data_IF_262993537794
#
_entry.id   IF_262993537794
#
_cell.length_a   1.000
_cell.length_b   1.000
_cell.length_c   1.000
_cell.angle_alpha   90.00
_cell.angle_beta   90.00
_cell.angle_gamma   90.00
#
_symmetry.space_group_name_H-M   'P 1'
#
loop_
_entity.id
_entity.type
_entity.pdbx_description
1 polymer ?
#
# COMPACT_ATOMS: atom_id res chain seq x y z
N UNK A 1 2.04 9.66 -34.33
CA UNK A 1 2.76 10.05 -33.20
C UNK A 1 2.95 8.35 -32.38
N UNK A 2 3.84 7.66 -32.25
CA UNK A 2 4.64 6.33 -32.11
C UNK A 2 4.70 6.91 -30.45
N UNK A 3 3.81 6.27 -29.77
CA UNK A 3 4.02 5.96 -28.68
C UNK A 3 4.80 4.82 -28.29
N UNK A 4 5.78 5.00 -27.23
CA UNK A 4 6.93 4.16 -26.93
C UNK A 4 6.03 3.40 -25.43
N UNK A 5 5.84 2.07 -25.65
CA UNK A 5 5.66 1.74 -24.06
C UNK A 5 6.36 0.43 -23.96
N UNK A 6 7.12 0.72 -22.60
CA UNK A 6 7.53 -0.25 -21.75
C UNK A 6 6.20 -1.01 -21.30
N UNK A 7 7.12 -2.32 -21.31
CA UNK A 7 6.53 -3.58 -20.62
C UNK A 7 6.50 -3.94 -19.37
N UNK A 8 5.92 -3.04 -18.38
CA UNK A 8 6.17 -2.33 -17.03
C UNK A 8 6.64 -1.15 -16.46
N UNK A 9 5.80 -0.40 -15.81
CA UNK A 9 6.40 0.72 -15.20
C UNK A 9 7.60 0.63 -14.73
N UNK A 10 8.66 1.20 -14.92
CA UNK A 10 10.09 1.40 -13.85
C UNK A 10 10.14 2.80 -13.03
N UNK A 11 9.69 2.86 -11.73
CA UNK A 11 9.92 3.28 -11.06
C UNK A 11 11.00 3.39 -9.81
N UNK A 12 11.92 4.28 -10.27
CA UNK A 12 13.21 3.97 -9.23
C UNK A 12 12.95 4.71 -7.61
N UNK A 13 12.77 4.09 -6.78
CA UNK A 13 12.68 4.51 -5.42
C UNK A 13 13.58 3.85 -4.67
N UNK A 14 14.60 5.14 -4.10
CA UNK A 14 15.60 4.61 -3.41
C UNK A 14 15.74 4.94 -2.02
N UNK A 15 16.53 4.16 -1.13
CA UNK A 15 16.76 4.44 0.23
C UNK A 15 18.04 4.17 0.97
N UNK A 16 19.40 4.16 0.04
CA UNK A 16 20.26 4.17 0.05
C UNK A 16 21.26 5.22 -1.08
N UNK A 17 22.18 6.29 -0.11
CA UNK A 17 22.96 7.32 -0.83
C UNK A 17 23.51 6.60 -2.18
N UNK A 18 24.33 5.07 -1.47
CA UNK A 18 24.97 4.60 -2.73
C UNK A 18 24.28 4.33 -3.90
N UNK A 19 22.90 3.81 -3.84
CA UNK A 19 22.36 3.69 -5.43
C UNK A 19 22.02 4.76 -5.71
N UNK A 20 21.98 5.58 -5.07
CA UNK A 20 21.65 7.21 -5.95
C UNK A 20 22.68 7.75 -6.60
N UNK A 21 23.55 7.85 -5.79
CA UNK A 21 25.31 8.27 -6.22
C UNK A 21 25.13 7.37 -7.97
N UNK A 22 25.09 5.86 -7.85
CA UNK A 22 25.51 5.47 -8.76
C UNK A 22 24.65 5.91 -10.18
N UNK A 23 23.39 6.01 -9.49
CA UNK A 23 22.15 6.53 -10.58
C UNK A 23 22.44 7.48 -11.18
N UNK A 24 22.84 8.87 -10.63
CA UNK A 24 23.01 10.04 -10.99
C UNK A 24 24.51 10.23 -11.60
N UNK A 25 25.44 9.31 -11.09
CA UNK A 25 26.66 8.90 -12.14
C UNK A 25 26.51 8.99 -13.59
N UNK A 26 25.85 7.34 -13.60
CA UNK A 26 25.10 7.16 -15.07
C UNK A 26 24.23 8.06 -15.88
N UNK A 27 23.18 8.92 -15.14
CA UNK A 27 22.08 9.96 -15.71
C UNK A 27 22.93 11.26 -14.77
N UNK A 28 23.78 12.27 -15.49
CA UNK A 28 24.12 13.08 -14.74
C UNK A 28 23.10 14.66 -15.33
N UNK A 29 22.60 14.43 -16.31
CA UNK A 29 21.70 15.77 -16.75
C UNK A 29 20.23 15.87 -16.09
N UNK A 30 20.11 16.79 -16.01
CA UNK A 30 18.46 16.70 -15.28
C UNK A 30 17.74 16.44 -16.57
N UNK A 31 17.67 16.59 -17.65
CA UNK A 31 16.71 16.38 -18.81
C UNK A 31 17.14 15.08 -18.95
N UNK A 32 17.40 13.76 -18.46
CA UNK A 32 17.81 12.74 -18.35
C UNK A 32 16.65 12.14 -17.66
N UNK A 33 15.93 12.70 -16.69
CA UNK A 33 14.81 12.45 -15.57
C UNK A 33 13.58 13.01 -16.32
N UNK A 34 12.71 11.69 -15.97
CA UNK A 34 11.11 12.80 -15.55
C UNK A 34 10.55 12.69 -14.21
N UNK A 35 10.22 13.40 -13.73
CA UNK A 35 9.77 13.68 -12.34
C UNK A 35 8.16 13.25 -13.07
N UNK A 36 7.65 12.30 -12.51
CA UNK A 36 6.15 11.68 -12.21
C UNK A 36 5.41 11.79 -11.50
N UNK A 37 4.47 12.79 -11.13
CA UNK A 37 3.61 12.19 -9.91
C UNK A 37 2.51 11.31 -9.67
N UNK A 38 2.64 10.27 -8.78
CA UNK A 38 1.94 9.21 -8.84
C UNK A 38 1.32 9.50 -8.81
N UNK A 39 -0.16 8.93 -9.52
CA UNK A 39 -1.88 9.44 -9.15
C UNK A 39 -2.14 8.47 -9.75
N UNK A 40 -2.56 7.33 -8.47
CA UNK A 40 -3.51 6.22 -8.58
C UNK A 40 -4.38 6.39 -8.07
N UNK A 41 -5.68 5.62 -8.57
CA UNK A 41 -6.72 5.21 -7.85
C UNK A 41 -7.14 3.57 -8.03
N UNK A 42 -8.33 2.82 -7.19
CA UNK A 42 -8.72 2.04 -6.76
C UNK A 42 -10.25 2.07 -7.25
N UNK A 43 -10.39 1.59 -8.24
CA UNK A 43 -12.05 1.24 -8.60
C UNK A 43 -12.73 0.50 -7.51
N UNK A 44 -13.45 0.95 -6.72
CA UNK A 44 -14.66 0.54 -5.52
C UNK A 44 -15.89 0.98 -5.72
N UNK A 45 -17.17 -0.28 -5.48
CA UNK A 45 -18.31 0.13 -5.75
C UNK A 45 -18.64 1.55 -6.99
N UNK A 46 -17.92 1.77 -7.98
CA UNK A 46 -18.45 2.88 -8.64
C UNK A 46 -17.66 3.89 -8.45
N UNK A 47 -17.16 3.78 -7.21
CA UNK A 47 -16.51 5.24 -6.52
C UNK A 47 -14.61 4.81 -7.40
N UNK A 48 -13.82 5.67 -7.03
CA UNK A 48 -12.67 6.43 -7.43
C UNK A 48 -11.85 6.49 -6.67
N UNK A 49 -11.66 5.28 -5.13
CA UNK A 49 -10.64 6.26 -4.18
C UNK A 49 -9.44 6.00 -4.71
N UNK A 50 -8.57 7.26 -4.17
CA UNK A 50 -6.95 7.60 -4.13
C UNK A 50 -6.32 6.18 -3.28
N UNK A 51 -5.18 6.05 -3.93
CA UNK A 51 -4.15 5.23 -3.25
C UNK A 51 -3.20 5.87 -2.73
N UNK A 52 -3.14 5.71 -1.63
CA UNK A 52 -3.16 4.10 -0.76
C UNK A 52 -4.97 3.88 -0.52
N UNK A 53 -5.41 2.91 -0.72
CA UNK A 53 -6.57 2.96 -0.81
C UNK A 53 -7.46 2.69 0.66
N UNK A 54 -6.46 2.30 1.71
CA UNK A 54 -6.66 2.07 3.06
C UNK A 54 -6.60 3.38 3.73
N UNK A 55 -5.76 4.18 3.30
CA UNK A 55 -5.23 5.77 3.76
C UNK A 55 -6.84 6.38 3.44
N UNK A 56 -7.76 5.77 2.90
CA UNK A 56 -8.96 6.73 2.05
C UNK A 56 -9.87 6.38 2.39
N UNK A 57 -10.57 5.55 3.48
CA UNK A 57 -11.48 5.04 4.01
C UNK A 57 -12.72 6.16 3.81
N UNK A 58 -12.31 7.26 4.47
CA UNK A 58 -13.61 8.03 4.54
C UNK A 58 -14.27 8.36 3.39
N UNK A 59 -13.74 7.96 1.87
CA UNK A 59 -14.40 8.08 0.42
C UNK A 59 -15.13 7.14 0.22
N UNK A 60 -15.09 5.63 1.10
CA UNK A 60 -16.04 5.00 0.96
C UNK A 60 -17.32 5.14 1.41
N UNK A 61 -18.17 4.42 0.86
CA UNK A 61 -19.73 4.51 1.24
C UNK A 61 -19.66 4.17 3.01
N UNK A 62 -21.12 5.03 3.18
CA UNK A 62 -20.64 5.02 4.96
C UNK A 62 -20.93 3.70 5.83
N UNK A 63 -21.74 2.77 5.01
CA UNK A 63 -21.44 1.00 5.74
C UNK A 63 -20.23 0.38 5.41
N UNK A 64 -19.33 0.60 4.56
CA UNK A 64 -17.74 0.21 4.42
C UNK A 64 -16.75 1.04 5.40
N UNK A 65 -17.25 2.40 5.62
CA UNK A 65 -16.27 3.27 6.58
C UNK A 65 -16.40 2.45 8.21
N UNK A 66 -17.57 2.29 8.43
CA UNK A 66 -18.30 1.46 9.58
C UNK A 66 -17.58 0.51 9.81
N UNK A 67 -18.13 -0.36 8.68
CA UNK A 67 -17.05 -2.19 9.43
C UNK A 67 -15.71 -1.79 8.70
N UNK A 68 -14.97 -0.75 8.06
CA UNK A 68 -13.48 -0.91 8.16
C UNK A 68 -13.13 -0.58 9.63
N UNK A 69 -13.98 0.77 10.21
CA UNK A 69 -13.18 1.03 11.85
C UNK A 69 -13.70 0.26 12.37
N UNK A 70 -14.56 -0.49 12.64
CA UNK A 70 -14.87 -1.41 13.41
C UNK A 70 -13.70 -3.01 13.41
N UNK A 71 -13.71 -3.35 12.34
CA UNK A 71 -12.74 -4.37 11.82
C UNK A 71 -11.46 -3.75 12.70
N UNK A 72 -10.71 -2.63 12.12
CA UNK A 72 -9.40 -1.76 12.66
C UNK A 72 -9.04 -2.00 14.17
N UNK A 73 -10.64 -1.59 15.38
CA UNK A 73 -10.20 -1.64 16.20
C UNK A 73 -10.46 -2.88 16.81
N UNK A 74 -11.23 -3.94 16.37
CA UNK A 74 -11.05 -5.48 16.72
C UNK A 74 -9.49 -5.91 16.51
N UNK A 75 -9.12 -5.77 15.61
CA UNK A 75 -7.45 -6.03 15.06
C UNK A 75 -6.76 -5.18 16.34
N UNK A 76 -6.66 -4.08 16.25
CA UNK A 76 -5.96 -3.65 17.53
C UNK A 76 -6.27 -4.24 18.57
N UNK A 77 -7.19 -4.62 19.52
CA UNK A 77 -7.77 -5.15 20.34
C UNK A 77 -7.20 -6.59 20.65
N UNK A 78 -7.23 -7.15 19.72
CA UNK A 78 -6.39 -8.48 19.21
C UNK A 78 -5.09 -8.80 19.54
N UNK A 79 -4.12 -7.60 18.70
CA UNK A 79 -3.21 -7.34 18.66
C UNK A 79 -2.01 -7.07 19.99
N UNK A 80 -3.31 -6.63 20.60
CA UNK A 80 -2.68 -5.58 22.29
C UNK A 80 -2.61 -7.28 23.14
N UNK A 81 -3.19 -8.38 22.90
CA UNK A 81 -3.41 -9.89 23.62
C UNK A 81 -2.85 -10.44 22.95
N UNK A 82 -2.59 -11.19 21.95
CA UNK A 82 -1.63 -11.86 20.74
C UNK A 82 -0.23 -11.43 20.63
N UNK A 83 -0.05 -12.20 21.60
CA UNK A 83 1.70 -12.43 21.18
C UNK A 83 2.65 -12.96 19.79
N UNK A 84 1.70 -13.79 19.53
CA UNK A 84 2.30 -14.91 18.48
C UNK A 84 2.63 -14.25 17.35
N UNK A 85 3.27 -14.72 16.63
CA UNK A 85 3.58 -14.30 14.90
C UNK A 85 2.77 -14.64 14.03
N UNK A 86 2.20 -13.72 13.30
CA UNK A 86 0.90 -14.50 12.02
C UNK A 86 1.90 -15.64 11.32
N UNK A 87 0.87 -16.43 11.09
CA UNK A 87 1.63 -17.34 10.41
C UNK A 87 1.69 -17.10 9.05
N UNK A 88 0.89 -16.49 7.95
CA UNK A 88 0.91 -16.00 6.70
C UNK A 88 0.74 -14.49 6.65
N UNK A 89 0.89 -13.90 5.23
CA UNK A 89 0.60 -13.03 4.98
C UNK A 89 -1.00 -12.47 5.54
N UNK A 90 -1.80 -12.90 4.92
CA UNK A 90 -3.52 -13.29 5.45
C UNK A 90 -3.54 -12.83 6.54
N UNK A 91 -3.20 -13.86 7.84
CA UNK A 91 -2.73 -13.00 9.39
C UNK A 91 -2.78 -11.98 9.33
N UNK A 92 -0.98 -11.76 9.22
CA UNK A 92 -0.59 -10.81 9.39
C UNK A 92 -1.49 -9.43 8.69
N UNK A 93 -2.53 -9.24 6.99
CA UNK A 93 -2.98 -8.20 6.90
C UNK A 93 -4.08 -7.84 7.75
N UNK A 94 -4.91 -9.06 8.00
CA UNK A 94 -6.40 -8.99 9.16
C UNK A 94 -5.63 -8.44 10.74
N UNK A 95 -4.60 -8.13 11.12
CA UNK A 95 -4.33 -8.05 12.19
C UNK A 95 -3.48 -6.64 12.35
N UNK A 96 -3.42 -6.00 10.81
CA UNK A 96 -2.66 -4.77 10.84
C UNK A 96 -4.54 -4.10 10.62
N UNK A 97 -5.25 -4.17 9.49
CA UNK A 97 -6.16 -3.54 9.01
C UNK A 97 -7.41 -3.87 8.78
N UNK A 98 -8.01 -5.69 9.84
CA UNK A 98 -8.96 -5.56 10.06
C UNK A 98 -9.51 -6.54 8.71
N UNK A 99 -10.67 -7.49 9.46
CA UNK A 99 -10.54 -8.36 7.86
C UNK A 99 -11.79 -7.51 6.91
N UNK A 100 -12.69 -6.82 7.63
CA UNK A 100 -13.57 -6.00 6.24
C UNK A 100 -12.32 -4.75 5.11
N UNK A 101 -11.28 -4.16 5.75
CA UNK A 101 -10.34 -4.03 4.70
C UNK A 101 -9.33 -5.18 3.71
N UNK A 102 -9.49 -6.15 4.46
CA UNK A 102 -8.85 -7.76 4.28
C UNK A 102 -9.31 -7.80 2.71
N UNK A 103 -10.84 -8.04 3.30
CA UNK A 103 -11.90 -8.70 2.26
C UNK A 103 -12.02 -7.56 0.79
N UNK A 104 -11.99 -6.53 1.35
CA UNK A 104 -12.64 -5.66 0.04
C UNK A 104 -11.16 -5.03 -0.82
N UNK A 105 -10.22 -4.63 0.02
CA UNK A 105 -8.87 -4.46 -0.71
C UNK A 105 -7.83 -5.23 -0.80
N UNK A 106 -7.09 -5.95 0.33
CA UNK A 106 -6.17 -6.55 0.57
C UNK A 106 -5.74 -7.70 -0.20
N UNK A 107 -6.70 -8.76 -0.20
CA UNK A 107 -6.95 -9.77 -0.84
C UNK A 107 -7.20 -9.83 -2.19
N UNK A 108 -7.93 -9.13 -3.07
CA UNK A 108 -8.19 -9.22 -4.24
C UNK A 108 -7.13 -8.27 -4.52
N UNK A 109 -6.52 -6.96 -4.02
CA UNK A 109 -5.29 -6.32 -4.71
C UNK A 109 -4.42 -7.22 -4.50
N UNK A 110 -3.86 -8.23 -3.61
CA UNK A 110 -2.30 -8.89 -3.52
C UNK A 110 -2.91 -10.38 -4.09
N UNK A 111 -3.99 -10.68 -4.70
CA UNK A 111 -4.05 -11.79 -5.54
C UNK A 111 -3.84 -11.26 -7.04
N UNK A 112 -4.48 -10.09 -7.63
CA UNK A 112 -4.00 -9.84 -8.60
C UNK A 112 -2.43 -9.21 -9.02
N UNK A 113 -1.91 -8.54 -8.52
CA UNK A 113 -0.22 -8.63 -8.33
C UNK A 113 0.21 -9.73 -8.56
N UNK A 114 -0.43 -10.69 -7.41
CA UNK A 114 1.04 -11.77 -7.37
C UNK A 114 0.60 -13.58 -7.87
N UNK A 115 -0.78 -13.20 -8.07
CA UNK A 115 -1.41 -14.56 -8.72
C UNK A 115 -1.70 -15.76 -7.51
N UNK A 116 -1.36 -15.23 -6.45
CA UNK A 116 -1.16 -16.52 -5.39
C UNK A 116 -2.32 -15.80 -4.64
N UNK A 117 -3.19 -17.11 -3.55
CA UNK A 117 -3.60 -16.38 -3.03
C UNK A 117 -2.59 -15.68 -1.35
N UNK A 118 -3.16 -14.94 -0.69
CA UNK A 118 -2.52 -13.75 0.44
C UNK A 118 -2.19 -14.79 1.59
N UNK A 119 -3.04 -15.86 2.02
CA UNK A 119 -2.68 -17.56 2.79
C UNK A 119 -1.72 -18.04 2.55
N UNK A 120 -1.41 -18.20 1.22
CA UNK A 120 -0.25 -19.58 0.59
C UNK A 120 1.11 -17.97 0.44
N UNK A 121 1.23 -16.99 1.17
CA UNK A 121 2.53 -16.17 0.90
C UNK A 121 2.84 -16.06 2.33
N UNK A 122 4.32 -15.96 2.53
CA UNK A 122 4.99 -16.22 3.78
C UNK A 122 4.65 -14.42 4.42
N UNK A 123 4.36 -14.42 5.50
CA UNK A 123 4.67 -13.19 5.98
C UNK A 123 6.26 -12.39 6.00
N UNK A 124 7.09 -13.12 6.07
CA UNK A 124 8.77 -12.60 6.00
C UNK A 124 8.89 -11.61 4.48
N UNK A 125 8.03 -12.99 3.60
CA UNK A 125 8.14 -12.37 2.76
C UNK A 125 7.60 -11.15 2.44
N UNK A 126 6.27 -11.16 2.44
CA UNK A 126 5.42 -9.71 2.62
C UNK A 126 6.36 -8.48 3.19
N UNK A 127 6.76 -9.10 4.54
CA UNK A 127 7.66 -7.98 5.57
C UNK A 127 8.66 -7.31 4.95
N UNK A 128 9.54 -8.18 3.96
CA UNK A 128 10.72 -7.42 3.22
C UNK A 128 9.82 -6.74 1.85
N UNK A 129 8.89 -6.44 1.65
CA UNK A 129 7.99 -5.66 0.33
C UNK A 129 7.93 -4.71 1.51
N UNK A 130 7.17 -5.32 2.59
CA UNK A 130 6.33 -4.28 2.68
C UNK A 130 7.56 -2.96 3.83
N UNK A 131 8.49 -3.81 4.35
CA UNK A 131 9.10 -3.13 5.14
C UNK A 131 10.30 -1.74 4.74
N UNK A 132 10.39 -2.00 3.50
CA UNK A 132 11.01 -0.67 2.58
C UNK A 132 9.50 0.71 2.94
N UNK A 133 8.31 -0.03 3.36
CA UNK A 133 7.32 1.08 2.96
C UNK A 133 6.80 1.56 4.42
N UNK A 134 7.21 0.50 5.36
CA UNK A 134 7.56 0.87 6.84
C UNK A 134 7.83 2.39 7.59
N UNK A 135 8.74 2.66 6.82
CA UNK A 135 9.12 3.93 6.87
C UNK A 135 8.24 4.95 6.94
N UNK A 136 7.03 4.71 6.14
CA UNK A 136 6.20 5.57 5.89
C UNK A 136 4.67 5.51 6.18
N UNK A 137 4.84 4.13 6.73
CA UNK A 137 3.44 3.40 7.05
C UNK A 137 3.11 3.37 8.42
N UNK A 138 3.91 4.26 9.60
CA UNK A 138 3.65 4.69 10.43
C UNK A 138 1.89 5.71 9.98
N UNK A 139 1.13 5.23 10.77
CA UNK A 139 -0.03 5.67 10.60
C UNK A 139 0.25 6.82 11.35
N UNK A 140 0.29 8.22 11.09
CA UNK A 140 0.54 9.30 11.66
C UNK A 140 -0.79 9.90 11.20
N UNK A 141 -2.00 9.36 11.92
CA UNK A 141 -2.94 10.15 11.76
C UNK A 141 -3.34 11.46 12.19
N UNK A 142 -2.43 12.50 11.38
CA UNK A 142 -2.85 13.35 11.33
C UNK A 142 -4.31 13.94 11.03
N UNK A 143 -4.89 14.02 11.97
CA UNK A 143 -6.20 14.31 11.62
C UNK A 143 -5.91 16.67 11.43
N UNK A 144 -5.86 16.43 10.39
CA UNK A 144 -5.63 17.65 9.92
C UNK A 144 -6.19 17.83 8.71
N UNK A 145 -7.27 17.46 8.79
CA UNK A 145 -8.13 18.79 7.36
C UNK A 145 -7.25 19.51 6.82
N UNK A 146 -7.29 19.23 5.59
CA UNK A 146 -6.92 20.20 4.64
C UNK A 146 -6.13 19.61 3.26
N UNK A 147 -7.09 18.69 2.76
CA UNK A 147 -7.11 18.74 1.35
C UNK A 147 -6.65 20.29 0.68
N UNK A 148 -5.90 20.85 -0.10
CA UNK A 148 -5.43 21.55 -0.87
C UNK A 148 -5.23 20.96 -2.52
N UNK A 149 -6.76 21.46 -2.68
CA UNK A 149 -7.09 21.36 -4.38
C UNK A 149 -5.89 20.93 -5.55
#
# INVERSE_FOLDING_TARGET
MSQLYDVGGHVIFSHYKYFDDCIEEALPKEDDWFDHQRISYVRYKGLWVPYPFQNNISMLPKEDQVAAIDGLIDAAMESAVTKSKPKNFDEWIVRQMGDHIANIFMRPYNYKVWAVPTKDVSHNCALRVFSGIKANWTIRWEVTGSASV
#
